data_IF_774371632610
#
_entry.id   IF_774371632610
#
_cell.length_a   1.000
_cell.length_b   1.000
_cell.length_c   1.000
_cell.angle_alpha   90.00
_cell.angle_beta   90.00
_cell.angle_gamma   90.00
#
_symmetry.space_group_name_H-M   'P 1'
#
loop_
_entity.id
_entity.type
_entity.pdbx_description
1 polymer ?
#
# COMPACT_ATOMS: atom_id res chain seq x y z
N UNK A 1 18.76 36.23 16.23
CA UNK A 1 18.79 34.93 16.93
C UNK A 1 18.11 34.38 17.70
N UNK A 2 16.60 34.56 17.03
CA UNK A 2 15.48 34.09 17.45
C UNK A 2 14.95 33.15 16.51
N UNK A 3 15.46 32.63 15.30
CA UNK A 3 14.77 31.95 14.69
C UNK A 3 15.30 30.56 14.59
N UNK A 4 16.93 30.16 15.10
CA UNK A 4 17.59 28.96 15.49
C UNK A 4 16.89 28.15 16.44
N UNK A 5 16.39 28.45 17.31
CA UNK A 5 15.80 27.42 18.62
C UNK A 5 14.39 27.29 17.69
N UNK A 6 13.47 27.86 16.82
CA UNK A 6 12.48 27.35 16.61
C UNK A 6 13.11 25.98 15.83
N UNK A 7 14.07 26.31 14.98
CA UNK A 7 14.24 24.97 13.96
C UNK A 7 14.84 23.86 15.05
N UNK A 8 15.34 24.14 16.10
CA UNK A 8 15.53 23.04 16.96
C UNK A 8 15.19 22.38 18.17
N UNK A 9 13.58 23.15 18.41
CA UNK A 9 12.59 22.82 18.90
C UNK A 9 11.33 21.97 18.02
N UNK A 10 11.31 22.15 16.92
CA UNK A 10 10.73 21.42 15.72
C UNK A 10 11.34 20.15 15.28
N UNK A 11 12.86 20.29 15.54
CA UNK A 11 13.78 18.92 15.40
C UNK A 11 13.34 18.08 16.35
N UNK A 12 13.72 18.63 17.86
CA UNK A 12 13.98 17.83 18.87
C UNK A 12 12.53 16.53 18.94
N UNK A 13 11.28 17.84 19.32
CA UNK A 13 9.82 17.08 18.89
C UNK A 13 9.58 15.94 17.88
N UNK A 14 10.47 16.44 16.69
CA UNK A 14 10.30 15.25 15.47
C UNK A 14 11.02 13.90 16.19
N UNK A 15 12.05 14.15 16.90
CA UNK A 15 12.54 13.13 17.51
C UNK A 15 11.53 12.31 18.40
N UNK A 16 11.15 13.27 19.47
CA UNK A 16 10.77 12.44 20.41
C UNK A 16 9.42 11.95 19.66
N UNK A 17 8.65 12.27 18.82
CA UNK A 17 7.13 11.53 18.27
C UNK A 17 8.25 10.32 17.38
N UNK A 18 9.32 10.30 17.19
CA UNK A 18 10.35 9.44 16.12
C UNK A 18 10.46 8.13 17.47
N UNK A 19 10.94 8.09 18.76
CA UNK A 19 10.96 7.61 19.68
C UNK A 19 10.02 6.72 20.07
N UNK A 20 8.46 7.86 20.25
CA UNK A 20 7.43 7.02 20.74
C UNK A 20 6.88 6.19 19.48
N UNK A 21 7.29 6.56 18.60
CA UNK A 21 6.68 5.41 17.24
C UNK A 21 7.56 4.44 17.44
N UNK A 22 8.68 4.45 17.80
CA UNK A 22 9.32 3.13 17.54
C UNK A 22 9.31 2.22 18.48
N UNK A 23 9.03 2.73 19.78
CA UNK A 23 8.54 1.90 20.66
C UNK A 23 7.26 1.39 20.92
N UNK A 24 6.67 2.30 20.51
CA UNK A 24 5.04 1.37 19.93
C UNK A 24 5.16 -0.02 18.34
N UNK A 25 5.90 0.59 17.87
CA UNK A 25 6.12 -0.39 16.36
C UNK A 25 6.95 -2.04 16.62
N UNK A 26 7.97 -1.04 17.87
CA UNK A 26 8.68 -2.35 18.05
C UNK A 26 7.94 -3.50 19.31
N UNK A 27 7.43 -3.09 20.50
CA UNK A 27 6.02 -3.51 21.39
C UNK A 27 5.05 -4.56 20.10
N UNK A 28 4.36 -3.88 19.07
CA UNK A 28 3.51 -4.32 18.43
C UNK A 28 4.13 -5.32 17.63
N UNK A 29 5.49 -5.81 17.06
CA UNK A 29 6.05 -7.09 16.64
C UNK A 29 6.20 -7.97 17.40
N UNK A 30 6.92 -7.86 18.64
CA UNK A 30 6.91 -9.11 19.76
C UNK A 30 5.71 -9.38 20.53
N UNK A 31 4.89 -8.58 20.63
CA UNK A 31 3.22 -8.93 21.09
C UNK A 31 2.62 -9.69 20.02
N UNK A 32 3.36 -9.98 18.04
CA UNK A 32 2.52 -10.38 17.44
C UNK A 32 3.08 -11.93 17.52
N UNK A 33 4.25 -12.15 17.83
CA UNK A 33 4.94 -13.26 18.02
C UNK A 33 5.08 -13.87 19.19
N UNK A 34 4.72 -13.35 20.53
CA UNK A 34 3.71 -13.54 21.33
C UNK A 34 2.67 -14.69 21.27
N UNK A 35 1.73 -14.06 20.47
CA UNK A 35 0.48 -14.11 20.22
C UNK A 35 0.43 -15.64 19.40
N UNK A 36 1.69 -15.73 18.72
CA UNK A 36 1.20 -16.77 18.05
C UNK A 36 1.54 -17.89 18.61
N UNK A 37 2.90 -17.60 19.06
CA UNK A 37 3.17 -19.18 19.90
C UNK A 37 1.66 -19.44 21.21
N UNK A 38 0.89 -18.08 21.77
CA UNK A 38 -0.38 -18.46 22.63
C UNK A 38 -1.09 -19.17 22.08
N UNK A 39 -1.49 -18.73 20.29
CA UNK A 39 -2.53 -19.51 19.37
C UNK A 39 -2.49 -20.50 19.63
N UNK A 40 -1.19 -21.22 18.93
CA UNK A 40 -0.96 -22.64 18.96
C UNK A 40 -1.01 -23.44 20.36
N UNK A 41 -0.67 -22.97 21.23
CA UNK A 41 -1.13 -23.44 22.10
C UNK A 41 -2.52 -24.13 22.75
N UNK A 42 -3.34 -22.56 22.25
CA UNK A 42 -4.98 -23.11 22.62
C UNK A 42 -5.54 -24.04 21.42
N UNK A 43 -4.94 -23.68 20.18
CA UNK A 43 -5.47 -24.79 19.22
C UNK A 43 -4.60 -26.34 19.67
N UNK A 44 -3.96 -26.99 20.40
CA UNK A 44 -3.55 -27.95 20.56
C UNK A 44 -4.69 -28.47 21.53
N UNK A 45 -5.36 -27.51 21.74
CA UNK A 45 -6.21 -28.01 23.42
C UNK A 45 -7.55 -28.39 22.60
N UNK A 46 -7.81 -28.65 21.65
CA UNK A 46 -9.39 -28.70 20.88
C UNK A 46 -8.80 -29.88 20.18
N UNK A 47 -9.71 -31.25 20.83
CA UNK A 47 -9.82 -32.34 20.76
C UNK A 47 -10.72 -32.98 19.77
N UNK A 48 -11.68 -32.09 19.88
CA UNK A 48 -13.06 -32.60 19.02
C UNK A 48 -13.70 -31.62 18.77
N UNK A 49 -15.29 -31.68 18.08
CA UNK A 49 -15.78 -30.51 17.44
C UNK A 49 -16.38 -29.64 19.12
N UNK A 50 -17.05 -30.49 19.96
CA UNK A 50 -17.63 -30.34 20.98
C UNK A 50 -16.36 -29.19 21.95
N UNK A 51 -15.41 -29.34 22.26
CA UNK A 51 -14.01 -28.58 22.48
C UNK A 51 -13.80 -27.25 22.12
N UNK A 52 -13.97 -27.52 20.48
CA UNK A 52 -14.23 -26.21 19.59
C UNK A 52 -14.80 -25.36 19.71
N UNK A 53 -16.47 -25.85 20.00
CA UNK A 53 -17.43 -24.64 20.51
C UNK A 53 -17.54 -24.66 21.61
N UNK A 54 -16.85 -24.92 22.43
CA UNK A 54 -16.65 -24.59 23.77
C UNK A 54 -15.50 -23.22 24.28
N UNK A 55 -14.66 -23.30 23.43
CA UNK A 55 -13.35 -22.24 23.35
C UNK A 55 -13.95 -21.12 22.60
N UNK A 56 -15.41 -21.68 21.50
CA UNK A 56 -15.76 -19.98 21.20
C UNK A 56 -16.79 -19.88 21.72
N UNK A 57 -17.44 -20.27 22.31
CA UNK A 57 -18.08 -19.73 23.59
C UNK A 57 -17.48 -18.98 24.57
N UNK A 58 -16.67 -19.33 25.22
CA UNK A 58 -15.69 -18.61 26.25
C UNK A 58 -15.32 -17.52 25.58
N UNK A 59 -14.68 -17.16 24.28
CA UNK A 59 -14.24 -16.20 23.78
C UNK A 59 -15.42 -15.12 23.29
N UNK A 60 -17.21 -15.47 22.80
CA UNK A 60 -18.29 -14.59 22.65
C UNK A 60 -18.74 -14.36 24.19
N UNK A 61 -18.37 -14.63 25.42
CA UNK A 61 -18.94 -13.76 26.35
C UNK A 61 -18.53 -13.53 27.20
N UNK A 62 -16.75 -13.40 27.22
CA UNK A 62 -16.14 -12.56 27.45
C UNK A 62 -16.49 -10.93 26.75
N UNK A 63 -16.42 -10.73 25.84
CA UNK A 63 -16.95 -9.95 24.96
C UNK A 63 -16.06 -8.55 24.63
N UNK A 64 -14.60 -8.70 25.05
CA UNK A 64 -13.36 -8.39 25.32
C UNK A 64 -12.30 -8.27 23.98
N UNK A 65 -12.22 -7.04 23.31
CA UNK A 65 -11.88 -7.04 22.68
C UNK A 65 -10.11 -7.82 22.47
N UNK A 66 -9.23 -7.53 23.50
CA UNK A 66 -8.02 -8.32 23.62
C UNK A 66 -8.03 -9.58 23.08
N UNK A 67 -9.27 -10.35 23.74
CA UNK A 67 -9.17 -11.48 23.88
C UNK A 67 -10.04 -12.38 22.67
N UNK A 68 -10.40 -11.21 22.36
CA UNK A 68 -11.21 -11.55 20.56
C UNK A 68 -10.10 -11.18 19.62
N UNK A 69 -9.16 -10.26 19.67
CA UNK A 69 -7.87 -10.62 19.20
C UNK A 69 -6.69 -11.69 18.92
N UNK A 70 -6.32 -12.08 20.45
CA UNK A 70 -5.79 -13.44 20.69
C UNK A 70 -6.83 -14.46 20.09
N UNK A 71 -8.20 -14.83 19.90
CA UNK A 71 -8.71 -16.23 19.04
C UNK A 71 -9.26 -15.98 18.05
N UNK A 72 -9.47 -14.44 17.21
CA UNK A 72 -9.88 -14.37 16.05
C UNK A 72 -9.49 -15.65 15.19
N UNK A 73 -8.62 -15.84 15.13
CA UNK A 73 -7.84 -16.64 13.95
C UNK A 73 -9.08 -18.35 14.09
N UNK A 74 -9.40 -18.60 15.11
CA UNK A 74 -10.41 -19.60 15.04
C UNK A 74 -11.65 -19.21 14.49
N UNK A 75 -11.69 -18.50 13.82
CA UNK A 75 -12.62 -18.04 12.92
C UNK A 75 -12.15 -18.20 10.89
N UNK A 76 -10.84 -18.33 11.40
CA UNK A 76 -10.23 -18.17 9.98
C UNK A 76 -10.17 -19.80 9.52
N UNK A 77 -10.08 -19.47 7.58
CA UNK A 77 -9.79 -20.73 7.05
C UNK A 77 -8.23 -21.05 7.43
N UNK A 78 -7.25 -19.89 7.15
CA UNK A 78 -5.89 -20.06 7.81
C UNK A 78 -5.72 -20.58 9.91
N UNK A 79 -6.72 -20.18 9.97
CA UNK A 79 -6.13 -20.83 11.51
C UNK A 79 -5.75 -22.33 11.66
N UNK A 80 -4.66 -21.90 13.29
CA UNK A 80 -4.32 -23.51 12.83
C UNK A 80 -5.57 -24.67 13.44
N UNK A 81 -6.58 -24.28 13.81
CA UNK A 81 -7.36 -25.25 13.69
C UNK A 81 -8.18 -26.11 12.44
N UNK A 82 -8.08 -24.56 11.30
CA UNK A 82 -8.14 -25.33 10.01
C UNK A 82 -7.84 -26.53 9.28
N UNK A 83 -6.71 -27.33 10.02
CA UNK A 83 -6.27 -28.57 9.04
C UNK A 83 -6.80 -29.45 10.07
N UNK A 84 -7.45 -29.15 11.09
CA UNK A 84 -7.86 -30.75 12.07
C UNK A 84 -9.08 -31.11 11.14
N UNK A 85 -8.70 -32.40 11.00
CA UNK A 85 -9.78 -33.46 9.87
C UNK A 85 -11.41 -33.16 10.40
N UNK A 86 -11.30 -33.71 12.09
CA UNK A 86 -12.73 -33.68 12.59
C UNK A 86 -13.53 -31.95 12.44
N UNK A 87 -12.49 -30.86 12.05
CA UNK A 87 -13.50 -29.72 11.58
C UNK A 87 -14.15 -29.40 10.26
N UNK A 88 -13.78 -30.34 9.42
CA UNK A 88 -14.42 -30.74 8.00
C UNK A 88 -15.37 -31.20 7.75
N UNK A 89 -16.61 -30.36 7.99
CA UNK A 89 -18.18 -31.30 8.29
C UNK A 89 -18.69 -30.16 7.35
N UNK A 90 -19.18 -31.20 6.50
CA UNK A 90 -20.58 -30.81 5.27
C UNK A 90 -22.01 -30.95 6.46
N UNK A 91 -22.56 -29.92 6.21
CA UNK A 91 -24.06 -29.12 6.66
C UNK A 91 -24.14 -30.09 7.98
N UNK A 92 -23.08 -29.11 8.90
CA UNK A 92 -22.92 -29.29 10.13
C UNK A 92 -24.58 -29.01 11.21
N UNK A 93 -25.20 -27.49 10.37
CA UNK A 93 -26.33 -26.84 11.15
C UNK A 93 -27.80 -28.35 11.18
N UNK A 94 -27.55 -29.15 10.35
CA UNK A 94 -28.42 -30.20 10.01
C UNK A 94 -28.70 -31.07 10.94
N UNK A 95 -27.46 -31.51 12.00
CA UNK A 95 -26.81 -32.57 12.41
C UNK A 95 -27.87 -32.33 14.20
N UNK A 96 -28.44 -33.13 14.37
CA UNK A 96 -29.76 -33.65 15.54
C UNK A 96 -28.75 -33.30 16.79
N UNK A 97 -27.56 -33.83 17.29
CA UNK A 97 -26.87 -34.03 18.67
C UNK A 97 -25.53 -33.02 18.25
N UNK A 98 -25.85 -32.03 17.37
CA UNK A 98 -24.30 -30.92 17.24
C UNK A 98 -24.69 -30.05 18.82
N UNK A 99 -23.39 -29.44 18.70
CA UNK A 99 -22.50 -28.75 19.36
C UNK A 99 -23.35 -26.79 18.83
N UNK A 100 -23.87 -26.00 19.96
CA UNK A 100 -24.67 -25.31 19.46
C UNK A 100 -23.43 -23.62 19.92
N UNK A 101 -23.59 -22.76 19.88
CA UNK A 101 -23.33 -21.55 20.41
C UNK A 101 -24.71 -20.59 20.42
N UNK A 102 -24.40 -19.55 21.71
CA UNK A 102 -26.10 -18.85 22.40
C UNK A 102 -25.82 -18.01 21.37
N UNK A 103 -25.22 -17.64 20.94
CA UNK A 103 -25.59 -16.16 19.97
C UNK A 103 -25.88 -16.81 18.25
N UNK A 104 -27.15 -16.72 18.06
CA UNK A 104 -27.52 -17.39 16.82
C UNK A 104 -26.66 -17.10 15.87
N UNK A 105 -25.99 -15.80 15.91
CA UNK A 105 -25.53 -15.35 14.39
C UNK A 105 -24.15 -15.51 14.45
N UNK A 106 -23.48 -15.97 15.39
CA UNK A 106 -22.26 -16.73 15.55
C UNK A 106 -22.29 -18.21 15.34
N UNK A 107 -23.21 -18.91 15.70
CA UNK A 107 -23.71 -20.39 15.73
C UNK A 107 -23.61 -20.13 14.51
N UNK A 108 -24.32 -19.54 13.46
CA UNK A 108 -24.85 -19.70 11.98
C UNK A 108 -23.19 -19.70 11.14
N UNK A 109 -22.58 -18.86 11.79
CA UNK A 109 -21.09 -18.34 11.11
C UNK A 109 -20.05 -19.60 11.37
N UNK A 110 -20.16 -20.00 12.82
CA UNK A 110 -19.56 -21.23 12.89
C UNK A 110 -19.75 -22.34 11.85
N UNK A 111 -21.03 -22.62 11.72
CA UNK A 111 -21.47 -23.66 11.10
C UNK A 111 -21.04 -23.37 9.47
N UNK A 112 -21.25 -22.48 9.07
CA UNK A 112 -20.94 -22.20 7.59
C UNK A 112 -18.97 -22.15 7.46
N UNK A 113 -18.02 -21.99 8.09
CA UNK A 113 -17.09 -21.98 8.52
C UNK A 113 -16.56 -23.68 8.58
N UNK A 114 -17.09 -24.46 9.15
CA UNK A 114 -16.88 -26.10 9.19
C UNK A 114 -17.19 -26.40 7.79
N UNK A 115 -18.36 -25.98 7.06
CA UNK A 115 -18.39 -25.98 5.54
C UNK A 115 -17.92 -25.81 4.80
N UNK A 116 -17.06 -24.22 5.11
CA UNK A 116 -16.04 -23.76 4.12
C UNK A 116 -14.65 -24.38 4.21
N UNK A 117 -14.38 -25.32 5.42
CA UNK A 117 -13.19 -25.89 5.72
C UNK A 117 -13.59 -27.61 5.15
N UNK A 118 -14.81 -27.93 4.99
CA UNK A 118 -14.94 -29.16 4.18
C UNK A 118 -14.81 -28.98 2.55
N UNK A 119 -14.93 -27.69 2.17
CA UNK A 119 -15.44 -27.58 0.67
C UNK A 119 -13.24 -27.38 0.59
N UNK A 120 -12.75 -26.52 1.10
CA UNK A 120 -11.19 -26.17 1.02
C UNK A 120 -10.10 -27.62 1.09
N UNK A 121 -10.76 -28.43 2.29
CA UNK A 121 -9.74 -29.58 2.58
C UNK A 121 -10.40 -31.21 2.01
N UNK A 122 -11.71 -31.24 1.38
CA UNK A 122 -12.17 -32.86 1.32
C UNK A 122 -12.65 -32.90 0.32
N UNK A 123 -13.64 -31.37 -0.03
CA UNK A 123 -14.58 -32.04 -1.42
C UNK A 123 -13.47 -30.93 -2.46
N UNK A 124 -12.28 -30.46 -2.33
CA UNK A 124 -11.24 -29.59 -2.66
C UNK A 124 -12.01 -28.58 -3.88
N UNK A 125 -13.06 -27.65 -3.82
CA UNK A 125 -13.88 -27.40 -4.41
C UNK A 125 -13.95 -25.68 -4.07
N UNK A 126 -13.08 -24.79 -4.44
CA UNK A 126 -12.32 -23.58 -3.66
C UNK A 126 -13.71 -22.44 -4.45
N UNK A 127 -14.68 -22.76 -4.97
CA UNK A 127 -15.87 -22.05 -5.86
C UNK A 127 -17.47 -22.17 -4.42
N UNK A 128 -17.32 -23.36 -4.26
CA UNK A 128 -18.02 -23.35 -3.09
C UNK A 128 -17.79 -22.60 -1.62
N UNK A 129 -16.63 -22.90 -1.34
CA UNK A 129 -15.56 -22.57 -0.16
C UNK A 129 -16.05 -20.89 -0.35
N UNK A 130 -15.24 -20.27 -1.38
CA UNK A 130 -15.81 -18.75 -1.63
C UNK A 130 -17.40 -18.55 -1.47
N UNK A 131 -17.91 -19.34 -2.44
CA UNK A 131 -19.35 -18.99 -1.84
C UNK A 131 -19.76 -19.12 -0.43
N UNK A 132 -18.82 -20.20 -0.03
CA UNK A 132 -19.79 -20.39 1.72
C UNK A 132 -18.83 -19.10 2.16
N UNK A 133 -18.07 -18.57 2.12
CA UNK A 133 -17.38 -17.89 2.42
C UNK A 133 -17.86 -16.00 2.49
N UNK A 134 -18.27 -15.87 1.44
CA UNK A 134 -19.46 -14.82 1.24
C UNK A 134 -20.58 -14.69 1.98
N UNK A 135 -21.21 -15.83 2.19
CA UNK A 135 -22.52 -15.77 3.04
C UNK A 135 -21.87 -15.71 4.68
N UNK A 136 -20.64 -16.04 4.89
CA UNK A 136 -20.41 -15.85 6.61
C UNK A 136 -19.86 -13.87 6.21
N UNK A 137 -19.61 -13.26 5.23
CA UNK A 137 -19.40 -11.98 5.66
C UNK A 137 -21.16 -11.98 5.53
N UNK A 138 -21.88 -11.94 4.61
CA UNK A 138 -22.81 -11.36 4.79
C UNK A 138 -23.88 -11.93 5.91
N UNK A 139 -23.74 -12.61 6.51
CA UNK A 139 -24.36 -13.10 7.85
C UNK A 139 -23.50 -11.90 9.09
N UNK A 140 -22.19 -12.15 8.79
CA UNK A 140 -21.64 -11.17 9.75
C UNK A 140 -21.99 -9.94 10.21
N UNK A 141 -22.46 -9.15 8.59
CA UNK A 141 -22.83 -8.07 8.47
C UNK A 141 -23.75 -7.45 9.22
N UNK A 142 -25.20 -8.82 8.59
CA UNK A 142 -26.34 -8.88 8.91
C UNK A 142 -26.56 -8.78 10.34
N UNK A 143 -26.13 -9.54 11.05
CA UNK A 143 -26.48 -10.42 12.14
C UNK A 143 -25.53 -9.75 13.76
N UNK A 144 -24.16 -9.29 13.15
CA UNK A 144 -23.83 -8.67 13.76
C UNK A 144 -22.76 -7.31 13.78
N UNK A 145 -22.56 -6.98 12.71
CA UNK A 145 -22.28 -5.34 12.61
C UNK A 145 -23.65 -4.56 12.62
N UNK A 146 -24.88 -5.04 12.38
CA UNK A 146 -25.66 -4.16 12.08
C UNK A 146 -26.77 -4.40 13.21
N UNK A 147 -26.96 -5.63 13.77
CA UNK A 147 -27.75 -5.94 14.92
C UNK A 147 -27.10 -5.36 16.41
N UNK A 148 -25.59 -5.40 16.64
CA UNK A 148 -24.94 -5.41 17.76
C UNK A 148 -24.37 -3.85 17.88
N UNK A 149 -25.25 -2.69 18.21
CA UNK A 149 -25.12 -1.34 17.88
C UNK A 149 -23.97 -1.06 18.66
N UNK A 150 -24.09 -1.12 19.51
CA UNK A 150 -23.22 -0.54 21.04
C UNK A 150 -22.30 -1.01 21.00
N UNK A 151 -21.22 -2.31 20.36
CA UNK A 151 -20.45 -2.99 20.36
C UNK A 151 -19.47 -3.00 19.59
N UNK A 152 -18.14 -3.50 19.56
CA UNK A 152 -17.07 -3.49 18.78
C UNK A 152 -16.05 -4.68 18.77
N UNK A 153 -16.53 -5.32 20.15
CA UNK A 153 -15.36 -6.21 20.69
C UNK A 153 -14.73 -7.51 19.80
N UNK A 154 -15.99 -7.51 18.93
CA UNK A 154 -15.79 -8.47 17.56
C UNK A 154 -14.95 -8.20 16.36
N UNK A 155 -14.98 -6.99 16.02
CA UNK A 155 -14.10 -6.66 14.99
C UNK A 155 -12.56 -7.29 14.58
N UNK A 156 -11.86 -7.96 15.51
CA UNK A 156 -10.43 -8.32 15.33
C UNK A 156 -11.20 -9.99 14.27
N UNK A 157 -12.16 -10.23 14.51
CA UNK A 157 -12.96 -11.46 14.02
C UNK A 157 -13.09 -10.94 12.58
N UNK A 158 -14.10 -10.17 12.45
CA UNK A 158 -14.21 -9.14 10.86
C UNK A 158 -13.19 -9.28 10.48
N UNK A 159 -12.07 -8.71 10.65
CA UNK A 159 -10.94 -8.48 10.04
C UNK A 159 -9.85 -9.65 9.13
N UNK A 160 -10.31 -10.98 9.87
CA UNK A 160 -9.88 -12.04 9.68
C UNK A 160 -11.01 -12.89 8.60
N UNK A 161 -12.28 -12.65 8.77
CA UNK A 161 -12.83 -12.94 7.87
C UNK A 161 -12.81 -11.90 6.41
N UNK A 162 -12.59 -10.72 6.50
CA UNK A 162 -12.10 -10.17 5.48
C UNK A 162 -11.06 -10.50 4.57
N UNK A 163 -9.99 -10.78 5.82
CA UNK A 163 -8.66 -11.29 4.87
C UNK A 163 -8.64 -12.44 4.25
N UNK A 164 -9.68 -13.36 4.44
CA UNK A 164 -10.04 -14.76 4.20
C UNK A 164 -10.90 -14.95 2.71
N UNK A 165 -11.95 -13.92 3.07
CA UNK A 165 -12.30 -13.97 1.94
C UNK A 165 -11.76 -13.35 0.60
N UNK A 166 -10.71 -12.38 1.11
CA UNK A 166 -9.98 -11.68 -0.31
C UNK A 166 -9.02 -12.96 -1.06
N UNK A 167 -8.44 -13.55 -0.08
CA UNK A 167 -7.13 -14.37 0.16
C UNK A 167 -7.55 -15.88 -0.90
N UNK A 168 -8.80 -16.03 -0.45
CA UNK A 168 -9.73 -17.60 -1.13
C UNK A 168 -10.16 -17.00 -2.37
N UNK A 169 -10.74 -15.75 -3.11
CA UNK A 169 -11.12 -14.77 -3.93
C UNK A 169 -9.80 -14.81 -5.13
N UNK A 170 -8.71 -14.43 -4.08
CA UNK A 170 -7.48 -14.67 -5.18
C UNK A 170 -7.20 -16.22 -5.69
N UNK A 171 -6.74 -17.08 -4.66
CA UNK A 171 -6.60 -18.27 -5.17
C UNK A 171 -8.06 -18.77 -6.19
N UNK A 172 -8.83 -18.44 -5.86
CA UNK A 172 -10.18 -19.36 -6.96
C UNK A 172 -9.72 -18.28 -8.36
N UNK A 173 -9.65 -17.52 -8.73
CA UNK A 173 -9.00 -16.58 -9.57
C UNK A 173 -7.65 -17.15 -10.22
N UNK A 174 -6.53 -17.17 -9.34
CA UNK A 174 -5.39 -17.52 -9.68
C UNK A 174 -5.28 -19.65 -10.01
N UNK A 175 -6.63 -19.98 -10.14
CA UNK A 175 -6.75 -21.26 -10.70
C UNK A 175 -7.45 -21.14 -11.78
N UNK A 176 -8.94 -20.44 -11.99
CA UNK A 176 -9.91 -20.40 -13.34
C UNK A 176 -9.04 -19.60 -14.35
N UNK A 177 -8.13 -18.96 -14.37
CA UNK A 177 -7.16 -18.18 -15.06
C UNK A 177 -6.09 -19.53 -15.46
N UNK A 178 -5.93 -20.51 -15.11
CA UNK A 178 -4.92 -21.68 -15.65
C UNK A 178 -5.66 -22.50 -16.91
N UNK A 179 -7.42 -22.06 -16.23
CA UNK A 179 -8.06 -23.77 -17.30
C UNK A 179 -8.35 -22.65 -18.45
N UNK A 180 -9.00 -21.52 -19.07
CA UNK A 180 -9.54 -20.65 -19.51
C UNK A 180 -8.51 -19.65 -20.60
N UNK A 181 -7.29 -20.44 -21.38
CA UNK A 181 -6.37 -19.65 -22.33
C UNK A 181 -7.52 -19.00 -23.92
N UNK A 182 -8.86 -18.77 -23.30
CA UNK A 182 -9.96 -18.96 -24.17
C UNK A 182 -10.54 -17.20 -24.19
N UNK A 183 -10.25 -16.21 -25.25
CA UNK A 183 -10.58 -15.24 -25.31
C UNK A 183 -12.34 -14.85 -25.01
N UNK A 184 -13.05 -14.78 -23.68
CA UNK A 184 -14.31 -14.77 -23.76
C UNK A 184 -14.75 -13.67 -22.61
N UNK A 185 -15.84 -12.93 -23.03
CA UNK A 185 -15.79 -11.55 -21.89
C UNK A 185 -15.87 -12.03 -20.78
N UNK A 186 -15.35 -10.90 -20.10
CA UNK A 186 -15.05 -10.95 -18.72
C UNK A 186 -15.98 -10.80 -17.90
N UNK A 187 -16.79 -12.18 -17.20
CA UNK A 187 -17.07 -11.81 -15.90
C UNK A 187 -16.32 -11.58 -14.94
N UNK A 188 -16.69 -11.04 -13.87
CA UNK A 188 -16.57 -10.12 -12.61
C UNK A 188 -15.89 -11.00 -12.01
N UNK A 189 -14.40 -11.14 -11.80
CA UNK A 189 -13.80 -11.95 -10.92
C UNK A 189 -13.94 -12.20 -10.11
N UNK A 190 -13.82 -13.34 -8.98
CA UNK A 190 -14.07 -13.45 -7.37
C UNK A 190 -13.30 -12.64 -6.70
N UNK A 191 -12.52 -11.90 -6.98
CA UNK A 191 -11.39 -10.90 -6.60
C UNK A 191 -11.88 -9.61 -6.74
N UNK A 192 -12.81 -9.31 -7.52
CA UNK A 192 -13.82 -8.05 -7.88
C UNK A 192 -14.85 -8.20 -6.82
N UNK A 193 -15.28 -9.17 -6.99
CA UNK A 193 -16.71 -9.54 -6.56
C UNK A 193 -16.69 -9.38 -4.99
N UNK A 194 -15.30 -9.95 -4.84
CA UNK A 194 -15.55 -9.45 -3.31
C UNK A 194 -15.34 -8.60 -2.59
N UNK A 195 -14.73 -7.34 -3.37
CA UNK A 195 -14.59 -6.26 -2.71
C UNK A 195 -16.17 -5.37 -2.21
N UNK A 196 -17.07 -6.11 -3.09
CA UNK A 196 -18.68 -5.84 -2.59
C UNK A 196 -18.82 -5.86 -1.62
N UNK A 197 -18.81 -7.32 -0.60
CA UNK A 197 -19.27 -7.19 0.47
C UNK A 197 -18.19 -7.04 1.59
N UNK A 198 -17.05 -6.43 1.61
CA UNK A 198 -16.49 -5.88 1.82
C UNK A 198 -16.75 -4.33 1.92
N UNK A 199 -17.09 -4.40 1.14
CA UNK A 199 -17.93 -2.57 1.08
C UNK A 199 -19.22 -2.16 1.30
N UNK A 200 -19.76 -3.01 1.35
CA UNK A 200 -21.37 -3.15 2.22
C UNK A 200 -21.02 -3.36 3.63
N UNK A 201 -19.96 -3.99 4.35
CA UNK A 201 -19.84 -4.22 5.65
C UNK A 201 -19.39 -2.55 5.88
N UNK A 202 -18.19 -2.22 5.30
CA UNK A 202 -17.58 -0.65 5.26
C UNK A 202 -18.65 0.21 5.22
N UNK A 203 -19.67 0.33 4.34
CA UNK A 203 -20.73 1.25 4.51
C UNK A 203 -21.33 1.59 6.20
N UNK A 204 -21.44 0.29 6.66
CA UNK A 204 -22.63 0.07 7.85
C UNK A 204 -21.49 0.68 8.90
N UNK A 205 -20.23 0.59 8.56
CA UNK A 205 -18.93 0.57 10.19
C UNK A 205 -19.03 2.41 9.84
N UNK A 206 -18.78 2.94 8.88
CA UNK A 206 -18.75 4.38 8.48
C UNK A 206 -20.07 5.05 8.75
N UNK A 207 -21.36 4.32 8.95
CA UNK A 207 -22.50 5.23 8.99
C UNK A 207 -22.52 4.96 10.65
N UNK A 208 -21.86 4.65 11.36
CA UNK A 208 -21.64 4.45 12.77
C UNK A 208 -22.29 5.90 13.09
N UNK A 209 -22.65 5.98 14.10
CA UNK A 209 -23.25 7.58 14.74
C UNK A 209 -22.25 7.96 15.74
N UNK A 210 -21.61 6.79 16.76
CA UNK A 210 -20.68 6.78 17.18
C UNK A 210 -19.48 7.37 17.19
N UNK A 211 -18.47 7.82 18.02
CA UNK A 211 -17.35 8.51 18.17
C UNK A 211 -16.18 7.62 18.92
N UNK A 212 -16.70 7.18 19.98
CA UNK A 212 -15.83 6.67 21.01
C UNK A 212 -15.22 5.27 20.24
N UNK A 213 -13.98 4.94 20.30
CA UNK A 213 -13.37 3.87 19.81
C UNK A 213 -13.28 2.74 20.76
N UNK A 214 -13.73 2.75 21.95
CA UNK A 214 -14.03 1.67 22.84
C UNK A 214 -15.09 1.14 22.34
N UNK A 215 -16.21 1.69 21.75
CA UNK A 215 -18.03 1.62 21.15
C UNK A 215 -17.99 1.58 19.47
N UNK A 216 -17.55 2.64 18.67
CA UNK A 216 -17.85 2.68 17.56
C UNK A 216 -17.20 1.64 16.53
N UNK A 217 -18.02 1.08 15.58
CA UNK A 217 -17.67 0.28 14.52
C UNK A 217 -16.58 1.27 13.61
N UNK A 218 -16.42 2.73 13.26
CA UNK A 218 -15.56 3.47 12.78
C UNK A 218 -13.90 2.98 12.84
N UNK A 219 -13.55 2.18 14.27
CA UNK A 219 -12.44 1.55 14.39
C UNK A 219 -12.22 0.46 13.61
N UNK A 220 -12.84 -0.31 12.32
CA UNK A 220 -13.11 -1.05 11.17
C UNK A 220 -12.03 -0.17 9.84
N UNK A 221 -12.34 1.12 9.88
CA UNK A 221 -12.03 2.03 8.70
C UNK A 221 -10.76 1.91 7.98
N UNK A 222 -10.12 2.42 8.48
CA UNK A 222 -8.59 1.98 8.52
C UNK A 222 -8.26 0.51 7.62
N UNK A 223 -8.42 -0.82 8.78
CA UNK A 223 -8.54 -2.14 8.14
C UNK A 223 -8.99 -2.37 6.86
N UNK A 224 -10.46 -1.81 6.94
CA UNK A 224 -11.63 -2.18 5.30
C UNK A 224 -10.56 -1.35 4.25
N UNK A 225 -10.14 -0.59 4.79
CA UNK A 225 -9.87 0.54 3.38
C UNK A 225 -8.32 0.15 2.91
N UNK A 226 -7.77 -0.66 3.97
CA UNK A 226 -6.76 -1.26 3.38
C UNK A 226 -6.88 -2.68 2.58
N UNK A 227 -7.86 -3.67 3.19
CA UNK A 227 -8.26 -4.78 2.43
C UNK A 227 -8.77 -4.44 1.18
N UNK A 228 -9.51 -2.97 0.91
CA UNK A 228 -10.22 -2.71 -0.23
C UNK A 228 -9.19 -1.78 -1.37
N UNK A 229 -7.88 -1.39 -0.47
CA UNK A 229 -7.11 -0.79 -1.62
C UNK A 229 -6.01 -2.14 -1.91
N UNK A 230 -6.60 -2.81 -1.77
CA UNK A 230 -5.34 -4.54 -1.87
C UNK A 230 -5.83 -5.05 -2.93
N UNK A 231 -7.43 -5.01 -3.09
CA UNK A 231 -7.88 -4.89 -4.40
C UNK A 231 -8.40 -4.27 -5.28
N UNK A 232 -8.73 -3.08 -5.50
CA UNK A 232 -8.76 -1.99 -6.03
C UNK A 232 -7.34 -2.35 -6.96
N UNK A 233 -6.23 -1.51 -6.27
CA UNK A 233 -5.07 -1.42 -6.94
C UNK A 233 -4.62 -2.79 -8.46
N UNK A 234 -4.83 -3.85 -7.77
CA UNK A 234 -4.64 -5.23 -8.50
C UNK A 234 -5.71 -5.13 -9.39
N UNK A 235 -7.24 -4.75 -9.86
CA UNK A 235 -7.50 -4.61 -10.32
C UNK A 235 -7.67 -3.18 -11.31
N UNK A 236 -6.50 -2.49 -11.32
CA UNK A 236 -6.58 -0.99 -11.39
C UNK A 236 -7.89 -0.17 -11.67
N UNK A 237 -8.37 -0.29 -10.71
CA UNK A 237 -9.46 0.55 -10.09
C UNK A 237 -8.83 1.61 -9.46
N UNK A 238 -8.35 2.22 -9.81
CA UNK A 238 -7.74 3.23 -8.54
C UNK A 238 -9.37 4.87 -8.40
N UNK A 239 -9.65 4.97 -9.34
CA UNK A 239 -10.85 5.39 -9.19
C UNK A 239 -11.86 5.44 -8.05
N UNK A 240 -11.74 3.93 -7.67
CA UNK A 240 -12.84 3.58 -6.15
C UNK A 240 -11.86 4.11 -5.13
N UNK A 241 -10.18 4.52 -4.84
CA UNK A 241 -10.00 4.93 -3.76
C UNK A 241 -9.96 6.12 -3.15
N UNK A 242 -11.14 6.91 -3.49
CA UNK A 242 -11.11 8.29 -3.46
C UNK A 242 -12.29 8.42 -2.10
N UNK A 243 -13.66 7.39 -2.47
CA UNK A 243 -14.17 7.10 -1.36
C UNK A 243 -13.87 6.87 -0.01
N UNK A 244 -12.52 5.82 0.38
CA UNK A 244 -11.74 5.39 0.82
C UNK A 244 -11.05 6.80 1.74
N UNK A 245 -10.28 7.17 1.06
CA UNK A 245 -9.71 7.86 1.02
C UNK A 245 -10.35 9.46 2.21
N UNK A 246 -11.28 9.87 2.11
CA UNK A 246 -12.03 10.41 2.36
C UNK A 246 -12.26 10.33 3.46
N UNK A 247 -13.43 9.10 4.25
CA UNK A 247 -13.59 8.44 4.77
C UNK A 247 -13.00 8.27 6.24
N UNK A 248 -11.59 7.79 5.72
CA UNK A 248 -10.26 8.22 6.60
C UNK A 248 -9.55 9.24 6.75
N UNK A 249 -9.98 10.32 6.22
CA UNK A 249 -9.63 11.55 6.19
C UNK A 249 -10.48 12.29 7.25
N UNK A 250 -11.70 11.90 7.33
CA UNK A 250 -13.00 12.11 7.82
C UNK A 250 -12.66 11.38 9.42
N UNK A 251 -11.68 10.47 9.74
CA UNK A 251 -11.51 9.21 10.73
C UNK A 251 -9.99 10.18 11.38
N UNK A 252 -9.58 10.80 10.55
CA UNK A 252 -8.52 11.84 11.20
C UNK A 252 -8.92 12.88 12.02
N UNK A 253 -9.52 13.16 11.28
CA UNK A 253 -10.93 15.18 11.98
C UNK A 253 -11.12 14.68 13.17
N UNK A 254 -11.94 13.64 13.21
CA UNK A 254 -12.18 13.36 14.79
C UNK A 254 -11.40 12.85 15.91
N UNK A 255 -10.47 12.44 15.58
CA UNK A 255 -8.88 12.00 16.18
C UNK A 255 -9.50 10.60 16.34
N UNK A 256 -10.00 9.75 15.75
CA UNK A 256 -9.91 8.52 15.93
C UNK A 256 -9.28 8.01 15.00
N UNK A 257 -8.54 8.25 14.22
CA UNK A 257 -7.24 7.79 13.45
C UNK A 257 -6.17 7.42 14.12
N UNK A 258 -5.94 8.10 15.91
CA UNK A 258 -5.01 7.79 15.99
C UNK A 258 -4.75 6.80 17.06
N UNK A 259 -6.39 6.13 16.94
CA UNK A 259 -6.34 5.29 17.82
C UNK A 259 -6.43 3.41 16.68
N UNK A 260 -6.04 3.71 15.43
CA UNK A 260 -5.63 2.76 14.84
C UNK A 260 -4.19 1.97 14.58
N UNK A 261 -4.61 0.98 14.41
CA UNK A 261 -2.85 0.49 14.75
C UNK A 261 -1.79 0.67 13.53
N UNK A 262 -0.77 0.97 13.73
CA UNK A 262 0.46 1.31 13.53
C UNK A 262 0.63 0.53 12.22
N UNK A 263 0.30 -1.09 11.86
CA UNK A 263 0.32 -1.64 10.66
C UNK A 263 -0.86 -1.16 9.55
N UNK A 264 -1.46 -0.94 10.25
CA UNK A 264 -2.67 0.09 9.21
C UNK A 264 -2.28 1.22 9.17
N UNK A 265 -2.18 1.95 9.43
CA UNK A 265 -1.16 3.48 8.86
C UNK A 265 -0.38 3.19 7.98
N UNK A 266 0.55 2.32 8.40
CA UNK A 266 1.75 2.20 7.59
C UNK A 266 0.91 1.35 6.15
N UNK A 267 0.34 0.66 6.20
CA UNK A 267 -0.27 -0.09 4.79
C UNK A 267 -1.27 0.88 4.08
N UNK A 268 -1.69 1.88 4.25
CA UNK A 268 -2.80 3.13 3.93
C UNK A 268 -2.10 4.19 3.54
N UNK A 269 -0.62 4.43 3.98
CA UNK A 269 0.27 5.51 3.52
C UNK A 269 1.10 5.18 2.53
N UNK A 270 1.11 3.72 2.80
CA UNK A 270 2.07 3.00 1.42
C UNK A 270 0.97 3.42 -0.23
N UNK A 271 -0.10 2.50 0.14
CA UNK A 271 -1.14 2.76 -1.21
C UNK A 271 -1.28 4.11 -1.39
N UNK A 272 -1.71 4.53 -0.32
CA UNK A 272 -1.87 6.76 -0.69
C UNK A 272 -0.85 6.85 -1.42
N UNK A 273 0.42 7.25 -1.00
CA UNK A 273 1.50 7.52 -1.15
C UNK A 273 1.82 6.79 -2.76
N UNK A 274 1.60 5.79 -3.58
CA UNK A 274 1.73 5.47 -4.74
C UNK A 274 0.61 5.76 -5.57
N UNK A 275 -0.41 6.19 -5.04
CA UNK A 275 -2.05 6.75 -5.82
C UNK A 275 -1.21 8.29 -5.93
N UNK A 276 -0.60 9.10 -4.91
CA UNK A 276 -0.12 10.31 -5.23
C UNK A 276 0.78 10.25 -6.17
N UNK A 277 1.77 9.40 -6.10
CA UNK A 277 2.80 9.04 -7.20
C UNK A 277 1.93 9.22 -8.78
N UNK A 278 1.41 8.50 -9.04
CA UNK A 278 0.34 8.35 -10.17
C UNK A 278 -0.89 9.57 -10.51
N UNK A 279 -0.55 10.08 -9.55
CA UNK A 279 -1.62 11.44 -9.52
C UNK A 279 -0.11 12.36 -9.87
N UNK A 280 0.98 12.43 -10.24
CA UNK A 280 1.65 13.24 -9.78
C UNK A 280 2.06 14.63 -9.01
N UNK A 281 1.16 13.87 -7.65
CA UNK A 281 0.98 15.13 -6.66
C UNK A 281 2.09 14.03 -5.52
N UNK A 282 3.84 15.04 -5.56
CA UNK A 282 5.13 14.75 -5.42
C UNK A 282 5.01 14.82 -3.82
N UNK A 283 4.50 15.84 -3.68
CA UNK A 283 4.59 16.36 -1.99
C UNK A 283 3.77 15.31 -0.89
N UNK A 284 2.68 15.04 -1.58
CA UNK A 284 1.91 13.88 -0.69
C UNK A 284 2.33 12.76 -1.11
N UNK A 285 2.48 12.58 -2.00
CA UNK A 285 3.62 10.90 -2.29
C UNK A 285 4.67 11.17 -1.15
N UNK A 286 5.70 11.91 -1.21
CA UNK A 286 6.67 12.01 -0.62
C UNK A 286 6.13 11.24 1.06
N UNK A 287 5.46 12.44 1.36
CA UNK A 287 5.26 12.31 2.33
C UNK A 287 4.07 11.11 3.38
N UNK A 288 3.48 10.66 2.36
CA UNK A 288 2.75 9.36 2.43
C UNK A 288 4.19 8.40 2.59
N UNK A 289 4.97 8.03 1.47
CA UNK A 289 5.75 7.13 1.71
C UNK A 289 6.77 6.96 2.39
N UNK A 290 7.26 8.66 3.28
CA UNK A 290 8.24 8.49 3.72
C UNK A 290 7.57 8.13 5.64
N UNK A 291 6.22 8.74 5.83
CA UNK A 291 5.77 7.62 6.85
C UNK A 291 6.10 6.16 6.82
N UNK A 292 5.30 5.92 6.10
CA UNK A 292 5.14 4.51 6.08
C UNK A 292 6.55 3.83 5.92
N UNK A 293 7.49 4.14 5.09
CA UNK A 293 8.91 3.90 5.68
C UNK A 293 9.35 3.72 6.51
N UNK A 294 9.10 4.55 7.46
CA UNK A 294 9.38 4.99 8.88
C UNK A 294 9.11 4.44 9.84
N UNK A 295 7.68 4.32 9.93
CA UNK A 295 7.04 3.22 10.90
C UNK A 295 7.11 2.27 10.91
N UNK A 296 7.14 1.29 8.90
CA UNK A 296 7.53 -0.18 8.88
C UNK A 296 8.78 -0.70 9.84
N UNK A 297 8.81 -1.71 10.65
CA UNK A 297 9.58 -2.20 11.66
C UNK A 297 10.53 -2.37 10.77
N UNK A 298 12.05 -2.72 11.05
CA UNK A 298 13.39 -2.60 10.27
C UNK A 298 13.65 -4.35 10.11
N UNK A 299 12.56 -5.11 10.74
CA UNK A 299 12.26 -6.80 10.61
C UNK A 299 11.57 -7.39 9.65
N UNK A 300 10.93 -6.36 9.00
CA UNK A 300 9.92 -6.80 7.84
C UNK A 300 10.64 -5.81 6.29
N UNK A 301 11.79 -6.31 6.45
CA UNK A 301 12.90 -5.66 5.51
C UNK A 301 12.04 -5.81 4.14
N UNK A 302 11.40 -6.63 3.44
CA UNK A 302 10.29 -6.91 2.48
C UNK A 302 9.05 -5.89 2.20
N UNK A 303 8.99 -5.16 2.99
CA UNK A 303 7.85 -4.36 3.12
C UNK A 303 8.69 -2.93 2.86
N UNK A 304 9.93 -2.67 3.75
CA UNK A 304 10.66 -1.72 3.20
C UNK A 304 11.08 -1.76 1.60
N UNK A 305 11.33 -2.87 1.37
CA UNK A 305 11.90 -2.64 -0.06
C UNK A 305 10.80 -2.37 -0.77
N UNK A 306 9.28 -2.89 -0.76
CA UNK A 306 7.94 -2.60 -1.77
C UNK A 306 8.42 -0.58 -1.30
N UNK A 307 8.10 -0.12 -0.38
CA UNK A 307 8.22 0.99 0.34
C UNK A 307 9.02 1.66 -0.91
N UNK A 308 10.50 1.46 -0.63
CA UNK A 308 11.56 1.47 -1.37
C UNK A 308 11.20 1.80 -2.86
N UNK A 309 10.79 0.89 -3.23
CA UNK A 309 10.18 1.33 -4.95
C UNK A 309 9.93 2.70 -5.71
N UNK A 310 8.99 2.80 -4.54
CA UNK A 310 8.16 3.51 -5.01
C UNK A 310 8.34 5.51 -4.28
N UNK A 311 9.19 4.58 -3.36
CA UNK A 311 9.66 6.45 -2.55
C UNK A 311 11.53 6.94 -3.47
N UNK A 312 12.00 6.10 -3.44
CA UNK A 312 13.01 6.54 -4.59
C UNK A 312 12.76 6.95 -5.25
N UNK A 313 11.67 6.97 -6.54
CA UNK A 313 11.97 7.90 -7.73
C UNK A 313 10.96 9.01 -7.20
N UNK A 314 9.85 8.89 -6.12
CA UNK A 314 9.84 10.34 -5.77
C UNK A 314 10.75 11.41 -5.32
N UNK A 315 11.71 10.55 -4.61
CA UNK A 315 12.60 11.43 -4.02
C UNK A 315 13.55 11.74 -5.44
N UNK A 316 13.89 11.38 -5.83
CA UNK A 316 14.43 11.70 -7.44
C UNK A 316 13.85 12.83 -7.92
N UNK A 317 12.67 12.89 -8.04
CA UNK A 317 12.01 13.99 -8.82
C UNK A 317 12.21 15.33 -8.13
N UNK A 318 12.35 14.67 -6.83
CA UNK A 318 12.54 16.18 -5.50
C UNK A 318 14.16 16.43 -5.31
N UNK A 319 14.89 16.01 -6.52
CA UNK A 319 16.07 16.09 -6.67
C UNK A 319 16.99 15.51 -5.56
N UNK A 320 16.53 14.56 -4.24
CA UNK A 320 17.29 13.51 -3.74
C UNK A 320 17.78 12.55 -4.24
N UNK A 321 18.72 11.96 -4.46
CA UNK A 321 19.48 10.57 -4.90
C UNK A 321 19.64 9.81 -3.81
N UNK A 322 19.35 8.55 -3.79
CA UNK A 322 19.23 7.71 -2.86
C UNK A 322 20.50 7.21 -3.06
N UNK A 323 21.11 6.96 -1.73
CA UNK A 323 22.68 6.31 -1.49
C UNK A 323 22.88 5.08 -1.76
N UNK A 324 24.24 4.33 -2.29
CA UNK A 324 24.32 3.21 -3.12
C UNK A 324 23.91 2.21 -1.97
N UNK A 325 24.50 2.44 -0.55
CA UNK A 325 24.48 1.29 0.27
C UNK A 325 22.76 1.39 0.49
N UNK A 326 22.15 2.12 0.74
CA UNK A 326 20.79 1.49 0.91
C UNK A 326 20.18 0.94 -0.19
N UNK A 327 20.37 0.91 -1.55
CA UNK A 327 20.28 0.12 -2.26
C UNK A 327 20.38 -1.26 -2.36
N UNK A 328 21.73 -1.45 -2.10
CA UNK A 328 22.34 -2.93 -2.15
C UNK A 328 21.73 -3.52 -1.07
N UNK A 329 21.93 -2.99 0.69
CA UNK A 329 20.54 -3.31 1.50
C UNK A 329 19.44 -3.99 1.47
N UNK A 330 18.41 -3.50 0.40
CA UNK A 330 17.07 -3.46 0.11
C UNK A 330 17.31 -4.64 -1.34
N UNK A 331 18.08 -4.81 -1.70
CA UNK A 331 18.29 -5.40 -3.05
C UNK A 331 17.06 -4.83 -4.70
N UNK A 332 17.82 -3.55 -4.28
CA UNK A 332 17.57 -2.33 -5.33
C UNK A 332 18.80 -2.00 -6.41
N UNK A 333 19.06 -2.49 -6.64
CA UNK A 333 20.38 -2.87 -7.28
C UNK A 333 20.10 -2.30 -9.19
N UNK A 334 18.78 -2.50 -9.71
CA UNK A 334 18.26 -2.18 -10.59
C UNK A 334 18.03 -0.16 -10.80
N UNK A 335 17.97 0.43 -9.51
CA UNK A 335 18.37 1.81 -9.39
C UNK A 335 19.85 2.62 -9.59
N UNK A 336 20.64 1.43 -9.07
CA UNK A 336 21.78 2.28 -8.79
C UNK A 336 22.23 2.54 -10.34
N UNK A 337 22.41 2.61 -11.69
CA UNK A 337 22.56 3.20 -12.55
C UNK A 337 21.87 4.43 -13.07
N UNK A 338 20.55 3.85 -12.76
CA UNK A 338 19.58 5.27 -12.66
C UNK A 338 19.55 6.50 -12.07
N UNK A 339 20.01 6.04 -10.88
CA UNK A 339 20.27 7.15 -9.57
C UNK A 339 21.93 7.71 -10.50
N UNK A 340 22.79 7.10 -11.02
CA UNK A 340 24.21 7.37 -11.54
C UNK A 340 23.73 8.21 -12.79
N UNK A 341 23.34 8.05 -13.42
CA UNK A 341 22.85 8.15 -15.02
C UNK A 341 22.19 10.02 -14.92
N UNK A 342 21.05 9.85 -14.09
CA UNK A 342 20.21 11.10 -13.57
C UNK A 342 21.38 12.50 -12.43
N UNK A 343 22.27 11.49 -11.65
CA UNK A 343 23.14 12.45 -10.86
C UNK A 343 23.94 13.36 -11.71
N UNK A 344 24.83 12.95 -13.04
CA UNK A 344 25.41 13.27 -14.05
C UNK A 344 25.20 13.79 -14.96
N UNK A 345 23.45 13.81 -15.32
CA UNK A 345 22.65 14.00 -16.45
C UNK A 345 23.29 13.48 -17.34
N UNK A 346 23.74 12.04 -17.75
CA UNK A 346 23.17 11.41 -19.08
C UNK A 346 22.39 10.53 -19.31
N UNK A 347 21.68 11.49 -20.90
CA UNK A 347 20.94 11.00 -21.04
C UNK A 347 20.40 9.39 -21.42
N UNK A 348 21.54 9.45 -22.46
CA UNK A 348 21.93 7.97 -22.85
C UNK A 348 21.90 6.69 -21.95
N UNK A 349 22.38 6.86 -21.07
CA UNK A 349 22.69 5.92 -19.90
C UNK A 349 21.51 5.88 -19.26
N UNK A 350 21.12 7.07 -19.10
CA UNK A 350 19.43 6.67 -18.44
C UNK A 350 18.63 5.77 -19.62
N UNK A 351 18.59 5.97 -20.62
CA UNK A 351 17.88 5.49 -21.46
C UNK A 351 18.47 3.83 -21.12
N UNK A 352 19.07 3.66 -21.31
CA UNK A 352 20.19 2.18 -21.33
C UNK A 352 19.87 1.40 -19.92
N UNK A 353 19.96 2.07 -18.87
CA UNK A 353 19.86 1.47 -17.85
C UNK A 353 18.07 1.26 -17.35
N UNK A 354 17.00 2.12 -17.90
CA UNK A 354 15.99 1.70 -18.12
C UNK A 354 15.33 0.55 -18.88
N UNK A 355 15.98 0.27 -19.98
CA UNK A 355 15.98 -0.52 -20.79
C UNK A 355 16.24 -1.92 -20.61
N UNK A 356 17.45 -2.17 -19.86
CA UNK A 356 18.43 -3.35 -19.11
C UNK A 356 17.52 -3.44 -18.25
N UNK A 357 17.00 -3.18 -16.89
CA UNK A 357 16.00 -3.55 -16.12
C UNK A 357 14.75 -3.21 -15.97
N UNK A 358 13.94 -3.04 -17.80
CA UNK A 358 12.78 -3.01 -17.96
C UNK A 358 11.30 -3.94 -17.40
N UNK A 359 11.52 -4.95 -17.37
CA UNK A 359 10.74 -5.63 -16.97
C UNK A 359 10.17 -5.56 -15.45
N UNK A 360 11.25 -5.07 -15.01
CA UNK A 360 11.04 -5.73 -13.07
C UNK A 360 10.33 -3.62 -13.22
N UNK A 361 10.80 -2.48 -13.73
CA UNK A 361 10.02 -1.33 -13.56
C UNK A 361 8.57 -1.30 -13.92
N UNK A 362 8.58 -1.69 -15.00
CA UNK A 362 7.12 -2.61 -15.76
C UNK A 362 6.53 -3.24 -14.73
N UNK A 363 6.84 -4.55 -13.71
CA UNK A 363 5.73 -5.29 -13.28
C UNK A 363 5.93 -4.39 -11.72
N UNK A 364 6.92 -3.93 -11.27
CA UNK A 364 6.61 -2.59 -10.31
C UNK A 364 5.91 -1.71 -10.50
N UNK A 365 5.46 -1.25 -11.91
CA UNK A 365 4.00 -0.22 -11.96
C UNK A 365 4.94 0.71 -12.34
N UNK A 366 6.42 0.89 -12.52
CA UNK A 366 6.90 2.58 -12.38
C UNK A 366 7.59 3.44 -13.17
N UNK A 367 7.47 1.96 -14.46
CA UNK A 367 8.52 2.10 -15.74
C UNK A 367 8.60 3.59 -16.22
N UNK A 368 6.92 4.13 -16.57
CA UNK A 368 6.65 5.59 -17.45
C UNK A 368 6.41 6.33 -16.23
N UNK A 369 6.98 6.23 -15.28
CA UNK A 369 7.29 7.24 -14.29
C UNK A 369 8.69 7.53 -14.25
N UNK A 370 9.40 6.47 -14.57
CA UNK A 370 11.10 6.71 -14.22
C UNK A 370 11.56 7.47 -15.59
N UNK A 371 10.48 6.93 -16.41
CA UNK A 371 10.93 7.72 -18.27
C UNK A 371 10.97 9.06 -17.62
N UNK A 372 10.22 10.08 -17.09
CA UNK A 372 10.27 11.09 -16.82
C UNK A 372 11.23 12.07 -16.16
N UNK A 373 12.04 11.25 -15.77
CA UNK A 373 13.96 11.12 -15.37
C UNK A 373 14.37 11.96 -15.98
N UNK A 374 14.43 11.80 -17.92
CA UNK A 374 14.72 11.99 -18.55
C UNK A 374 14.66 13.47 -18.66
N UNK A 375 14.38 14.25 -17.94
CA UNK A 375 14.14 15.72 -18.30
C UNK A 375 14.68 16.36 -16.96
N UNK A 376 15.26 15.90 -15.91
CA UNK A 376 16.02 16.22 -14.71
C UNK A 376 17.36 15.54 -15.43
N UNK A 377 17.42 14.84 -16.62
CA UNK A 377 18.82 14.26 -16.69
C UNK A 377 18.96 15.51 -17.79
N UNK A 378 18.52 15.81 -18.71
CA UNK A 378 18.65 17.45 -19.85
C UNK A 378 18.84 18.52 -18.99
N UNK A 379 17.87 18.45 -18.09
CA UNK A 379 18.50 19.99 -16.94
C UNK A 379 19.46 20.15 -16.38
N UNK A 380 19.99 18.61 -16.10
CA UNK A 380 21.28 18.21 -15.00
C UNK A 380 22.78 18.89 -16.15
N UNK A 381 22.26 18.31 -17.27
CA UNK A 381 23.40 18.31 -18.38
C UNK A 381 23.46 19.83 -18.62
N UNK A 382 22.48 20.24 -19.07
CA UNK A 382 22.30 22.02 -19.75
C UNK A 382 22.92 22.93 -18.58
N UNK A 383 22.86 22.44 -17.18
CA UNK A 383 23.33 23.11 -15.71
C UNK A 383 24.85 23.22 -16.23
N UNK A 384 25.31 22.05 -16.52
CA UNK A 384 26.91 21.70 -16.21
C UNK A 384 27.48 22.50 -17.68
N UNK A 385 26.82 22.53 -19.03
CA UNK A 385 27.18 22.98 -19.98
C UNK A 385 27.33 24.74 -19.29
N UNK A 386 26.12 25.44 -18.82
CA UNK A 386 26.00 27.34 -18.57
C UNK A 386 27.17 26.86 -17.70
N UNK A 387 27.46 25.97 -16.61
CA UNK A 387 28.37 26.32 -15.67
C UNK A 387 30.11 26.50 -16.41
N UNK A 388 30.23 25.41 -17.52
CA UNK A 388 30.95 25.40 -18.11
C UNK A 388 31.68 26.40 -19.17
N UNK A 389 30.40 27.03 -19.48
CA UNK A 389 30.71 28.04 -20.61
C UNK A 389 30.97 29.56 -19.70
N UNK A 390 30.63 29.39 -18.92
CA UNK A 390 30.69 30.93 -17.81
C UNK A 390 29.75 31.62 -18.68
N UNK A 391 28.54 31.78 -18.95
CA UNK A 391 27.40 32.60 -19.91
C UNK A 391 26.66 32.18 -19.76
N UNK A 392 25.42 33.20 -19.57
CA UNK A 392 24.35 33.31 -19.58
C UNK A 392 23.41 33.12 -21.16
N UNK A 393 24.22 33.67 -21.77
CA UNK A 393 23.99 33.46 -23.18
C UNK A 393 24.51 31.99 -23.94
N UNK A 394 23.59 31.07 -24.12
CA UNK A 394 24.59 29.84 -24.55
C UNK A 394 23.85 29.35 -25.90
N UNK A 395 24.95 29.30 -26.97
CA UNK A 395 24.34 28.87 -27.85
C UNK A 395 24.00 27.19 -27.93
N UNK A 396 22.38 26.96 -28.66
CA UNK A 396 22.20 25.65 -28.69
C UNK A 396 23.33 24.55 -29.15
N UNK A 397 24.13 24.85 -30.00
CA UNK A 397 25.52 24.31 -30.77
C UNK A 397 25.99 23.46 -29.18
N UNK A 398 25.91 24.32 -28.72
CA UNK A 398 27.22 23.85 -26.86
C UNK A 398 26.27 22.73 -26.49
N UNK A 399 24.97 22.52 -26.24
CA UNK A 399 23.89 21.77 -25.48
C UNK A 399 23.96 20.42 -26.92
N UNK A 400 23.84 20.49 -28.30
CA UNK A 400 23.93 19.67 -29.08
C UNK A 400 24.83 18.91 -29.24
N UNK A 401 26.37 19.48 -28.84
CA UNK A 401 27.51 18.56 -28.50
C UNK A 401 27.36 18.06 -27.28
N UNK A 402 26.99 18.83 -26.56
CA UNK A 402 27.20 17.97 -25.12
C UNK A 402 26.25 16.37 -25.37
N UNK A 403 24.66 16.43 -25.91
CA UNK A 403 24.30 15.31 -26.37
C UNK A 403 25.12 14.74 -26.94
N UNK A 404 25.60 14.29 -28.32
CA UNK A 404 26.50 14.43 -28.84
C UNK A 404 27.75 13.21 -28.67
N UNK A 405 28.43 13.91 -27.38
CA UNK A 405 29.50 13.36 -26.64
C UNK A 405 29.02 12.07 -25.76
N UNK A 406 27.68 12.36 -25.60
CA UNK A 406 26.89 11.19 -24.59
C UNK A 406 26.29 9.92 -25.91
N UNK A 407 26.79 10.29 -27.32
CA UNK A 407 26.49 9.30 -27.92
C UNK A 407 24.49 9.76 -28.31
N UNK A 408 24.38 10.54 -28.34
CA UNK A 408 22.49 11.07 -28.33
C UNK A 408 22.88 12.05 -29.39
N UNK A 409 22.25 11.06 -30.87
CA UNK A 409 22.71 11.75 -31.89
C UNK A 409 21.67 11.65 -33.18
N UNK A 410 20.35 11.37 -32.42
CA UNK A 410 19.00 11.32 -32.76
C UNK A 410 18.19 12.76 -32.66
N UNK A 411 18.43 13.43 -31.78
CA UNK A 411 18.07 15.49 -31.72
C UNK A 411 18.79 15.78 -32.34
N UNK A 412 18.17 16.56 -33.20
CA UNK A 412 18.49 17.79 -33.84
C UNK A 412 18.08 18.47 -33.18
N UNK A 413 18.13 20.12 -33.95
CA UNK A 413 18.31 21.63 -33.44
C UNK A 413 16.81 21.96 -32.82
N UNK A 414 15.96 21.38 -33.86
CA UNK A 414 14.49 21.76 -33.49
C UNK A 414 13.94 20.90 -32.30
N UNK A 415 14.22 19.76 -31.68
CA UNK A 415 13.68 18.39 -31.12
C UNK A 415 14.56 19.16 -29.85
N UNK A 416 15.90 19.79 -29.82
CA UNK A 416 16.56 20.54 -28.38
C UNK A 416 16.03 21.86 -27.90
N UNK A 417 15.21 22.65 -28.85
CA UNK A 417 14.98 23.63 -28.87
C UNK A 417 13.11 23.57 -27.72
N UNK A 418 12.38 22.26 -28.57
CA UNK A 418 11.15 21.89 -27.80
C UNK A 418 11.67 21.21 -26.33
N UNK A 419 13.04 20.63 -25.86
CA UNK A 419 12.88 20.13 -25.26
C UNK A 419 13.34 20.97 -24.09
N UNK A 420 14.04 22.21 -24.68
CA UNK A 420 14.70 23.15 -23.38
C UNK A 420 13.14 23.99 -23.19
N UNK A 421 12.41 24.12 -24.11
CA UNK A 421 11.25 25.00 -23.93
C UNK A 421 10.09 24.08 -22.88
N UNK A 422 10.08 23.14 -22.81
CA UNK A 422 9.20 22.55 -22.13
C UNK A 422 9.86 22.35 -20.02
N UNK A 423 11.55 22.09 -20.56
CA UNK A 423 12.00 22.74 -19.25
C UNK A 423 11.96 24.23 -18.62
N UNK A 424 11.52 24.81 -19.24
CA UNK A 424 11.26 26.60 -19.18
C UNK A 424 9.65 26.21 -18.43
N UNK A 425 8.66 26.09 -19.22
CA UNK A 425 7.38 26.37 -19.40
C UNK A 425 7.26 25.39 -17.64
N UNK A 426 7.69 24.26 -17.19
CA UNK A 426 8.06 23.14 -15.99
C UNK A 426 8.32 23.88 -15.11
N UNK A 427 9.31 24.97 -15.03
CA UNK A 427 9.79 26.50 -13.80
C UNK A 427 10.92 25.41 -13.78
N UNK A 428 11.37 24.50 -14.45
CA UNK A 428 12.67 23.39 -13.53
C UNK A 428 14.23 24.36 -14.71
N UNK A 429 13.86 25.33 -15.78
CA UNK A 429 15.28 26.35 -16.19
C UNK A 429 14.05 27.43 -16.21
N UNK A 430 14.93 28.51 -15.47
CA UNK A 430 14.57 29.88 -15.66
C UNK A 430 14.97 30.55 -16.55
N UNK A 431 14.70 31.12 -17.76
CA UNK A 431 15.18 31.75 -19.64
C UNK A 431 14.09 31.97 -20.09
N UNK A 432 15.17 32.09 -21.51
CA UNK A 432 13.97 32.04 -22.74
C UNK A 432 14.86 31.82 -23.89
N UNK A 433 14.30 30.99 -25.18
CA UNK A 433 14.78 30.55 -25.91
C UNK A 433 14.59 31.76 -27.03
N UNK A 434 16.00 32.17 -27.56
CA UNK A 434 15.86 33.20 -28.24
C UNK A 434 16.39 32.05 -30.18
N UNK A 435 14.71 31.75 -30.26
CA UNK A 435 15.11 30.98 -31.99
C UNK A 435 15.76 31.61 -32.91
N UNK A 436 15.56 32.64 -33.34
CA UNK A 436 16.35 33.35 -34.23
C UNK A 436 18.20 33.47 -33.97
N UNK A 437 18.44 33.53 -33.21
CA UNK A 437 19.68 33.59 -32.76
C UNK A 437 20.22 32.15 -32.40
N UNK A 438 19.50 30.90 -31.94
CA UNK A 438 19.95 29.80 -32.02
C UNK A 438 20.39 29.66 -30.48
N UNK A 439 19.97 30.48 -29.72
CA UNK A 439 20.42 30.53 -28.26
C UNK A 439 19.28 30.43 -27.43
N UNK A 440 19.82 29.60 -25.51
CA UNK A 440 19.35 29.88 -24.97
C UNK A 440 19.68 31.02 -23.61
N UNK A 441 18.80 31.35 -22.85
CA UNK A 441 18.81 32.59 -22.11
C UNK A 441 18.85 32.71 -20.92
N UNK A 442 19.53 32.20 -20.15
CA UNK A 442 19.33 31.96 -18.56
C UNK A 442 19.12 33.12 -17.65
N UNK A 443 18.38 33.19 -16.99
CA UNK A 443 18.77 34.04 -16.03
C UNK A 443 19.68 34.52 -15.14
N UNK A 444 19.39 35.60 -14.94
CA UNK A 444 21.21 35.99 -13.96
C UNK A 444 20.58 35.67 -12.76
N UNK A 445 19.68 35.22 -12.13
CA UNK A 445 19.37 34.92 -10.76
C UNK A 445 18.92 33.47 -10.47
N UNK A 446 19.32 32.59 -10.20
CA UNK A 446 18.95 31.10 -10.09
C UNK A 446 18.19 30.24 -11.25
N UNK A 447 18.88 30.40 -12.72
CA UNK A 447 18.76 29.85 -13.79
C UNK A 447 18.42 28.07 -13.69
N UNK A 448 18.60 27.50 -12.35
CA UNK A 448 18.22 26.42 -12.45
C UNK A 448 17.68 26.57 -11.08
N UNK A 449 16.82 26.53 -10.27
CA UNK A 449 16.08 26.73 -9.32
C UNK A 449 15.81 25.06 -8.65
N UNK A 450 15.75 24.75 -7.05
CA UNK A 450 15.68 23.24 -7.07
C UNK A 450 15.30 22.50 -7.08
N UNK A 451 14.92 21.16 -7.47
CA UNK A 451 13.70 20.69 -8.23
C UNK A 451 13.20 20.50 -6.78
N UNK A 452 13.12 20.56 -5.63
CA UNK A 452 11.73 20.34 -4.65
C UNK A 452 10.29 21.65 -4.73
N UNK A 453 11.38 23.31 -5.18
CA UNK A 453 11.08 24.15 -5.27
C UNK A 453 9.84 24.45 -6.54
N UNK A 454 9.76 23.62 -7.27
CA UNK A 454 8.67 23.17 -8.38
C UNK A 454 7.75 22.42 -8.16
N UNK A 455 7.23 21.28 -7.11
CA UNK A 455 6.29 20.50 -6.38
C UNK A 455 5.83 21.12 -5.28
N UNK A 456 6.27 22.15 -4.79
CA UNK A 456 6.07 23.01 -3.53
C UNK A 456 4.92 24.08 -3.77
#
# INVERSE_FOLDING_TARGET
MLDIDKSRATERDKREKFHQTDVQVRESAREGMINWEKRMEVANRISDVRDYFRLLHEVLVETDWEQCELHAHFFSIQGPHATLPFLHIENYEDRYDRAYLEDDGFDQIVCLHLQALYYIHVAENLENAYATQTQIMQVFNKEVIQKKKEENWFMPIFYQLCTDLRTLAKKVDDMTVKEDDDEGETETTYYEQSASYIMEAFRACVSDVRNDPGTSKKVAILNMTNQLFRIYFKINKLNLLKPLIRAVENAQQSGLYDSFSMADKVSFNYFLGRKAMFDAKLALAESSLLYAFRNCPPEYVENKRRILIYLIPVKMFLGQMPKKELLHKYELDQFVQIVEAVRIGNVKKLDEALWRDEAFFIQCGIYLMLEKLRAIAFRKLFKFCSVLMENHMIHLDVFLTALRLQNVTDIDCDELECIIANLIYDGRIKGYLSHQHKKLVLSKKEAFPPLSSIYM
#
